data_IF_578368165579
#
_entry.id   IF_578368165579
#
_cell.length_a   1.000
_cell.length_b   1.000
_cell.length_c   1.000
_cell.angle_alpha   90.00
_cell.angle_beta   90.00
_cell.angle_gamma   90.00
#
_symmetry.space_group_name_H-M   'P 1'
#
loop_
_entity.id
_entity.type
_entity.pdbx_description
1 polymer ?
#
# COMPACT_ATOMS: atom_id res chain seq x y z
N UNK A 1 10.22 1.30 41.66
CA UNK A 1 10.35 2.65 40.68
C UNK A 1 11.18 2.46 39.85
N UNK A 2 11.52 1.69 38.39
CA UNK A 2 12.39 2.19 37.55
C UNK A 2 11.58 1.93 36.38
N UNK A 3 11.39 3.10 35.54
CA UNK A 3 11.41 3.42 34.15
C UNK A 3 10.60 2.04 33.50
N UNK A 4 9.18 2.94 32.96
CA UNK A 4 8.24 2.43 31.71
C UNK A 4 9.37 3.14 30.15
N UNK A 5 10.05 2.99 30.49
CA UNK A 5 10.97 3.13 29.12
C UNK A 5 11.30 2.51 27.96
N UNK A 6 9.88 2.89 27.55
CA UNK A 6 9.59 2.63 25.79
C UNK A 6 8.39 3.13 25.90
N UNK A 7 7.70 3.92 26.37
CA UNK A 7 6.21 3.71 26.10
C UNK A 7 5.56 5.00 24.67
N UNK A 8 6.57 5.01 23.53
CA UNK A 8 6.17 4.90 22.24
C UNK A 8 7.44 5.00 21.18
N UNK A 9 7.35 3.57 20.91
CA UNK A 9 8.18 3.84 19.57
C UNK A 9 8.05 3.93 18.37
N UNK A 10 6.20 4.12 18.56
CA UNK A 10 6.22 4.35 17.06
C UNK A 10 5.74 5.99 16.75
N UNK A 11 6.08 6.83 18.14
CA UNK A 11 5.83 8.35 17.95
C UNK A 11 7.35 8.64 17.19
N UNK A 12 8.15 7.53 17.46
CA UNK A 12 9.96 8.34 17.17
C UNK A 12 9.94 7.39 15.14
N UNK A 13 8.97 6.25 15.02
CA UNK A 13 8.60 5.66 13.73
C UNK A 13 7.79 7.12 12.64
N UNK A 14 6.67 7.48 13.45
CA UNK A 14 6.20 8.68 13.02
C UNK A 14 6.80 10.04 11.99
N UNK A 15 7.80 10.36 13.25
CA UNK A 15 8.95 11.44 12.36
C UNK A 15 9.85 11.08 11.72
N UNK A 16 10.18 9.83 11.78
CA UNK A 16 10.97 9.05 10.59
C UNK A 16 10.62 9.05 9.51
N UNK A 17 8.58 8.76 9.37
CA UNK A 17 7.88 8.36 8.13
C UNK A 17 8.05 10.06 7.66
N UNK A 18 7.44 10.97 8.67
CA UNK A 18 7.05 11.64 7.74
C UNK A 18 8.47 12.91 7.44
N UNK A 19 9.34 12.63 7.49
CA UNK A 19 11.02 12.71 6.96
C UNK A 19 10.98 12.26 5.60
N UNK A 20 10.32 10.85 5.07
CA UNK A 20 10.62 9.68 4.16
C UNK A 20 9.63 10.66 3.38
N UNK A 21 8.21 10.71 3.80
CA UNK A 21 7.23 11.39 2.73
C UNK A 21 7.51 12.59 2.22
N UNK A 22 8.24 13.84 3.40
CA UNK A 22 8.59 15.24 3.00
C UNK A 22 10.02 15.24 1.99
N UNK A 23 11.22 14.22 2.04
CA UNK A 23 12.14 14.32 0.95
C UNK A 23 11.66 13.38 -0.27
N UNK A 24 10.81 12.67 -0.14
CA UNK A 24 10.57 11.95 -1.60
C UNK A 24 9.54 13.18 -2.79
N UNK A 25 8.69 14.26 -1.42
CA UNK A 25 8.23 15.22 -2.11
C UNK A 25 9.21 16.58 -2.55
N UNK A 26 10.23 16.51 -2.70
CA UNK A 26 11.49 17.54 -2.47
C UNK A 26 10.92 18.56 -1.70
N UNK A 27 10.47 18.29 -0.44
CA UNK A 27 10.36 19.78 0.20
C UNK A 27 11.38 19.96 1.31
N UNK A 28 11.78 20.92 1.42
CA UNK A 28 13.05 21.21 2.36
C UNK A 28 12.23 21.67 3.90
N UNK A 29 13.04 21.18 4.75
CA UNK A 29 12.64 21.69 6.02
C UNK A 29 12.57 23.11 6.24
N UNK A 30 13.27 23.59 5.63
CA UNK A 30 12.76 25.02 5.53
C UNK A 30 11.56 25.79 4.67
N UNK A 31 10.87 25.05 3.55
CA UNK A 31 9.62 24.80 3.40
C UNK A 31 8.68 24.60 4.32
N UNK A 32 8.88 23.62 5.10
CA UNK A 32 7.75 23.31 6.12
C UNK A 32 7.75 24.28 7.41
N UNK A 33 9.05 25.10 7.71
CA UNK A 33 8.61 26.54 8.91
C UNK A 33 8.14 27.15 8.07
N UNK A 34 8.21 27.77 6.72
CA UNK A 34 7.62 28.57 5.97
C UNK A 34 6.06 28.83 6.09
N UNK A 35 5.90 27.27 5.31
CA UNK A 35 4.27 27.04 5.40
C UNK A 35 3.43 26.75 7.07
N UNK A 36 4.22 26.05 7.76
CA UNK A 36 3.63 26.10 9.38
C UNK A 36 3.77 26.88 10.02
N UNK A 37 4.46 27.62 10.22
CA UNK A 37 5.43 28.19 11.48
C UNK A 37 5.83 27.64 12.57
N UNK A 38 6.13 26.49 12.11
CA UNK A 38 6.78 25.93 13.37
C UNK A 38 8.67 25.73 13.44
N UNK A 39 9.29 25.68 14.39
CA UNK A 39 10.64 26.17 14.46
C UNK A 39 11.12 25.00 13.62
N UNK A 40 12.85 25.56 13.03
CA UNK A 40 13.46 24.29 12.30
C UNK A 40 14.21 23.46 13.48
N UNK A 41 13.93 23.79 14.24
CA UNK A 41 14.61 22.29 15.38
C UNK A 41 13.05 21.84 15.60
N UNK A 42 12.48 22.00 16.01
CA UNK A 42 11.24 21.35 16.38
C UNK A 42 11.19 20.51 15.69
N UNK A 43 10.64 20.56 13.85
CA UNK A 43 10.66 19.66 12.63
C UNK A 43 11.85 18.93 13.02
N UNK A 44 12.71 19.29 12.53
CA UNK A 44 14.39 18.24 12.91
C UNK A 44 14.54 17.36 14.09
N UNK A 45 14.37 17.71 15.13
CA UNK A 45 14.21 16.64 16.32
C UNK A 45 12.83 15.93 16.24
N UNK A 46 11.75 16.23 15.75
CA UNK A 46 10.78 15.44 15.53
C UNK A 46 10.78 14.84 14.45
N UNK A 47 11.71 14.82 13.53
CA UNK A 47 11.92 13.74 12.21
C UNK A 47 12.89 12.81 12.49
N UNK A 48 13.69 13.10 14.12
CA UNK A 48 14.60 11.84 14.66
C UNK A 48 13.95 11.52 15.28
N UNK A 49 12.77 11.18 16.09
CA UNK A 49 12.46 10.69 17.07
C UNK A 49 12.87 11.11 18.47
N UNK A 50 13.31 12.25 18.30
CA UNK A 50 14.17 13.42 19.55
C UNK A 50 13.11 14.08 20.27
N UNK A 51 12.10 14.16 20.03
CA UNK A 51 10.88 14.37 20.95
C UNK A 51 9.57 14.41 20.16
N UNK A 52 8.87 13.94 20.91
CA UNK A 52 6.65 14.23 20.50
C UNK A 52 6.90 16.23 20.12
N UNK A 53 5.49 16.15 19.31
CA UNK A 53 4.80 17.57 18.86
C UNK A 53 3.42 17.35 18.85
N UNK A 54 2.70 18.07 18.96
CA UNK A 54 1.19 18.07 19.11
C UNK A 54 0.62 17.35 17.95
N UNK A 55 -0.51 16.49 18.17
CA UNK A 55 -0.87 16.00 16.65
C UNK A 55 -1.65 17.33 15.68
N UNK A 56 -1.69 18.47 16.36
CA UNK A 56 -2.26 19.85 15.58
C UNK A 56 -0.70 20.29 14.92
N UNK A 57 0.29 20.13 15.00
CA UNK A 57 1.42 20.76 14.31
C UNK A 57 1.94 19.87 13.43
N UNK A 58 1.48 18.02 13.94
CA UNK A 58 1.62 17.18 12.56
C UNK A 58 0.38 17.38 11.21
N UNK A 59 -0.36 17.86 11.87
CA UNK A 59 -1.82 18.39 11.03
C UNK A 59 -0.90 19.38 9.72
N UNK A 60 -0.14 20.29 10.22
CA UNK A 60 0.04 21.55 10.22
C UNK A 60 1.22 20.96 8.40
N UNK A 61 2.19 20.12 9.18
CA UNK A 61 3.26 19.73 8.39
C UNK A 61 2.82 18.93 6.98
N UNK A 62 1.69 18.23 7.62
CA UNK A 62 0.83 17.10 6.76
C UNK A 62 0.73 18.08 5.47
N UNK A 63 -0.63 18.75 5.72
CA UNK A 63 -1.33 19.96 4.81
C UNK A 63 -0.02 20.83 4.25
N UNK A 64 0.98 21.34 4.88
CA UNK A 64 2.21 22.09 3.93
C UNK A 64 2.82 20.92 2.80
N UNK A 65 2.76 19.67 3.02
CA UNK A 65 2.82 18.46 2.06
C UNK A 65 2.22 18.07 1.22
N UNK A 66 1.31 19.00 1.18
CA UNK A 66 -0.46 18.00 0.45
C UNK A 66 -1.05 17.06 0.92
N UNK A 67 -0.38 16.36 1.83
CA UNK A 67 -1.14 15.40 2.36
C UNK A 67 -2.42 15.51 3.16
N UNK A 68 -3.31 14.26 3.72
CA UNK A 68 -4.13 14.36 4.41
C UNK A 68 -4.34 13.50 5.34
N UNK A 69 -4.57 13.23 6.26
CA UNK A 69 -4.46 11.97 7.02
C UNK A 69 -4.74 10.74 6.58
N UNK A 70 -5.27 10.48 5.59
CA UNK A 70 -5.71 9.39 5.03
C UNK A 70 -4.49 8.79 4.29
N UNK A 71 -3.53 9.68 3.49
CA UNK A 71 -2.20 9.10 3.28
C UNK A 71 -1.55 8.95 4.17
N UNK A 72 -1.59 9.37 5.67
CA UNK A 72 -0.73 8.65 6.72
C UNK A 72 -1.58 7.55 7.14
N UNK A 73 -2.66 7.12 7.02
CA UNK A 73 -3.21 5.60 7.37
C UNK A 73 -2.59 4.68 6.03
N UNK A 74 -2.29 4.95 5.07
CA UNK A 74 -1.81 4.27 3.88
C UNK A 74 -0.58 3.90 4.04
N UNK A 75 0.33 4.72 4.70
CA UNK A 75 1.66 4.48 4.47
C UNK A 75 1.72 3.50 6.07
N UNK A 76 2.37 2.30 5.37
CA UNK A 76 2.41 1.14 6.73
C UNK A 76 3.31 1.52 7.61
N UNK A 77 3.11 2.76 8.91
CA UNK A 77 3.33 2.50 10.11
C UNK A 77 2.22 2.56 11.18
N UNK A 78 1.00 1.95 10.62
CA UNK A 78 0.13 1.55 11.18
C UNK A 78 -0.44 0.39 11.58
N UNK A 79 0.75 -0.56 10.56
CA UNK A 79 0.00 -2.10 10.82
C UNK A 79 0.26 -2.71 11.48
N UNK A 80 1.03 -2.04 12.36
CA UNK A 80 1.71 -2.89 13.66
C UNK A 80 0.47 -2.40 14.75
N UNK A 81 0.10 -1.07 14.51
CA UNK A 81 -1.06 -0.93 15.48
C UNK A 81 -2.51 -1.73 15.25
N UNK A 82 -2.43 -1.44 14.13
CA UNK A 82 -3.66 -2.22 13.21
C UNK A 82 -3.79 -3.62 13.51
N UNK A 83 -2.53 -4.86 13.61
CA UNK A 83 -2.39 -5.98 13.86
C UNK A 83 -2.86 -5.96 15.51
N UNK A 84 -2.53 -5.07 16.37
CA UNK A 84 -2.65 -5.09 17.87
C UNK A 84 -3.83 -5.23 18.03
N UNK A 85 -4.82 -3.92 17.37
CA UNK A 85 -5.75 -3.71 17.19
C UNK A 85 -7.18 -4.69 17.04
N UNK A 86 -6.88 -4.95 16.07
CA UNK A 86 -7.31 -6.11 15.15
C UNK A 86 -7.48 -7.41 15.71
N UNK A 87 -6.17 -7.96 16.96
CA UNK A 87 -5.94 -9.07 17.88
C UNK A 87 -6.90 -8.26 18.74
N UNK A 88 -6.58 -7.43 19.68
CA UNK A 88 -7.42 -6.89 20.81
C UNK A 88 -8.92 -6.85 20.85
N UNK A 89 -9.49 -6.95 19.62
CA UNK A 89 -10.41 -6.54 19.34
C UNK A 89 -11.66 -8.05 18.95
N UNK A 90 -11.00 -9.32 18.51
CA UNK A 90 -10.96 -10.74 18.01
C UNK A 90 -10.88 -11.38 19.45
N UNK A 91 -9.94 -10.80 20.46
CA UNK A 91 -9.77 -11.46 22.19
C UNK A 91 -11.11 -11.14 22.91
N UNK A 92 -11.66 -9.62 22.71
CA UNK A 92 -12.67 -8.96 23.41
C UNK A 92 -13.83 -9.64 23.11
N UNK A 93 -14.40 -9.75 21.48
CA UNK A 93 -15.43 -10.61 21.05
C UNK A 93 -15.28 -11.82 20.61
N UNK A 94 -14.66 -12.73 21.58
CA UNK A 94 -14.24 -14.44 20.89
C UNK A 94 -14.99 -15.27 20.31
N UNK A 95 -16.50 -14.84 20.81
CA UNK A 95 -17.54 -15.64 21.20
C UNK A 95 -18.67 -15.17 19.65
N UNK A 96 -18.30 -13.47 19.26
CA UNK A 96 -19.42 -12.93 18.45
C UNK A 96 -18.79 -13.06 17.03
N UNK A 97 -19.61 -14.04 16.16
CA UNK A 97 -19.31 -14.69 14.90
C UNK A 97 -19.17 -13.46 14.16
N UNK A 98 -20.15 -12.49 14.14
CA UNK A 98 -20.39 -10.95 13.37
C UNK A 98 -19.18 -10.35 13.54
N UNK A 99 -18.43 -9.78 14.59
CA UNK A 99 -17.29 -9.21 14.85
C UNK A 99 -16.33 -10.39 13.95
N UNK A 100 -15.83 -11.29 14.38
CA UNK A 100 -14.92 -12.16 13.85
C UNK A 100 -15.02 -12.26 12.42
N UNK A 101 -16.12 -12.72 11.69
CA UNK A 101 -16.28 -12.88 10.72
C UNK A 101 -15.71 -10.84 9.81
N UNK A 102 -16.23 -9.90 10.16
CA UNK A 102 -15.62 -8.55 9.88
C UNK A 102 -14.55 -8.50 9.73
N UNK A 103 -13.78 -8.66 10.83
CA UNK A 103 -11.93 -8.54 10.66
C UNK A 103 -11.69 -9.68 10.15
N UNK A 104 -11.57 -10.79 9.82
CA UNK A 104 -11.40 -11.73 8.73
C UNK A 104 -11.95 -11.32 7.35
N UNK A 105 -12.73 -10.61 7.15
CA UNK A 105 -12.97 -9.93 5.87
C UNK A 105 -12.07 -8.21 5.24
N UNK A 106 -11.49 -8.06 6.40
CA UNK A 106 -10.68 -7.44 6.65
C UNK A 106 -9.31 -7.76 6.55
N UNK A 107 -9.02 -8.27 7.17
CA UNK A 107 -7.68 -9.38 6.70
C UNK A 107 -7.29 -9.82 5.53
N UNK A 108 -8.54 -10.26 4.99
CA UNK A 108 -8.28 -10.82 4.20
C UNK A 108 -8.44 -9.99 2.43
N UNK A 109 -9.25 -8.63 2.40
CA UNK A 109 -8.97 -7.57 2.13
C UNK A 109 -7.91 -6.96 1.79
N UNK A 110 -6.91 -7.10 3.13
CA UNK A 110 -4.96 -6.51 2.69
C UNK A 110 -4.81 -7.69 2.06
N UNK A 111 -4.72 -8.88 2.79
CA UNK A 111 -4.06 -10.20 1.63
C UNK A 111 -4.17 -9.72 -0.01
N UNK A 112 -5.35 -9.31 -0.34
CA UNK A 112 -5.54 -9.73 -1.76
C UNK A 112 -4.39 -8.20 -2.38
N UNK A 113 -4.60 -7.19 -1.46
CA UNK A 113 -3.50 -6.48 -1.92
C UNK A 113 -2.19 -6.44 -1.62
N UNK A 114 -1.86 -6.90 -0.67
CA UNK A 114 -0.46 -7.37 -0.55
C UNK A 114 0.11 -8.34 -1.14
N UNK A 115 -0.92 -9.73 -2.22
CA UNK A 115 -0.52 -10.43 -2.88
C UNK A 115 -0.20 -9.31 -4.17
N UNK A 116 -1.21 -8.57 -4.20
CA UNK A 116 -0.98 -7.79 -5.75
C UNK A 116 0.47 -7.01 -5.76
N UNK A 117 0.71 -6.23 -4.44
CA UNK A 117 1.78 -5.83 -4.68
C UNK A 117 3.09 -6.78 -4.83
N UNK A 118 3.22 -8.17 -4.40
CA UNK A 118 4.48 -8.70 -4.55
C UNK A 118 4.18 -9.40 -6.01
N UNK A 119 3.35 -9.08 -6.83
CA UNK A 119 3.23 -10.19 -8.17
C UNK A 119 3.61 -8.70 -8.88
N UNK A 120 3.14 -7.30 -8.45
CA UNK A 120 4.21 -5.99 -9.07
C UNK A 120 5.59 -6.08 -9.20
N UNK A 121 6.34 -6.23 -7.89
CA UNK A 121 7.43 -6.64 -7.42
C UNK A 121 8.43 -7.57 -8.35
N UNK A 122 7.37 -8.83 -9.00
CA UNK A 122 8.37 -10.14 -9.35
C UNK A 122 8.32 -9.27 -10.69
N UNK A 123 7.11 -9.00 -11.01
CA UNK A 123 6.99 -8.18 -12.64
C UNK A 123 7.95 -7.22 -13.01
N UNK A 124 8.09 -6.33 -12.23
CA UNK A 124 9.20 -5.11 -11.82
C UNK A 124 10.57 -5.95 -11.64
N UNK A 125 11.08 -6.68 -10.94
CA UNK A 125 12.07 -7.27 -11.01
C UNK A 125 12.44 -8.50 -12.48
N UNK A 126 11.47 -9.17 -13.03
CA UNK A 126 11.37 -9.59 -14.77
C UNK A 126 12.17 -8.78 -15.63
N UNK A 127 11.16 -7.45 -15.77
CA UNK A 127 11.21 -6.59 -16.80
C UNK A 127 12.87 -5.87 -16.21
N UNK A 128 13.46 -5.85 -15.16
CA UNK A 128 14.61 -5.33 -14.98
C UNK A 128 15.61 -6.34 -15.41
N UNK A 129 15.43 -7.75 -15.47
CA UNK A 129 16.32 -8.79 -15.44
C UNK A 129 16.14 -9.61 -16.92
N UNK A 130 15.74 -8.76 -17.84
CA UNK A 130 15.14 -9.70 -18.90
C UNK A 130 15.53 -11.15 -19.20
N UNK A 131 16.78 -11.42 -18.43
CA UNK A 131 16.90 -12.72 -19.30
C UNK A 131 16.58 -13.95 -18.18
N UNK A 132 15.55 -13.80 -17.46
CA UNK A 132 14.67 -14.15 -16.63
C UNK A 132 13.51 -15.01 -17.00
N UNK A 133 13.41 -15.68 -17.09
CA UNK A 133 11.54 -15.94 -17.43
C UNK A 133 10.75 -15.65 -16.21
N UNK A 134 9.25 -15.44 -16.69
CA UNK A 134 8.61 -14.97 -15.29
C UNK A 134 7.97 -15.90 -14.40
N UNK A 135 8.20 -15.36 -13.20
CA UNK A 135 8.01 -16.58 -12.08
C UNK A 135 6.77 -17.42 -12.05
N UNK A 136 7.13 -18.12 -11.05
CA UNK A 136 5.73 -19.15 -11.08
C UNK A 136 4.41 -18.59 -10.63
N UNK A 137 4.26 -17.86 -9.50
CA UNK A 137 3.73 -17.11 -8.65
C UNK A 137 2.63 -15.86 -9.15
N UNK A 138 3.62 -15.09 -10.50
CA UNK A 138 2.87 -14.35 -11.17
C UNK A 138 1.81 -15.07 -12.11
N UNK A 139 2.29 -16.44 -12.74
CA UNK A 139 1.60 -17.41 -13.79
C UNK A 139 0.38 -17.85 -12.93
N UNK A 140 0.68 -18.38 -11.56
CA UNK A 140 -0.58 -19.01 -10.88
C UNK A 140 -1.58 -17.75 -10.29
N UNK A 141 -1.23 -16.69 -10.15
CA UNK A 141 -1.89 -15.33 -9.74
C UNK A 141 -2.98 -15.38 -11.11
N UNK A 142 -2.38 -15.34 -12.72
CA UNK A 142 -3.59 -15.15 -13.22
C UNK A 142 -4.12 -15.89 -13.88
N UNK A 143 -3.63 -17.36 -13.41
CA UNK A 143 -4.70 -18.09 -13.62
C UNK A 143 -5.51 -18.78 -12.72
N UNK A 144 -5.70 -18.21 -11.64
CA UNK A 144 -6.78 -17.67 -10.46
C UNK A 144 -7.12 -16.79 -10.33
N UNK A 145 -7.29 -15.81 -11.24
CA UNK A 145 -8.35 -14.79 -11.01
C UNK A 145 -9.95 -15.33 -11.31
N UNK A 146 -10.53 -14.86 -10.09
CA UNK A 146 -11.95 -14.77 -9.97
C UNK A 146 -12.64 -13.44 -10.96
N UNK A 147 -11.66 -13.23 -11.11
CA UNK A 147 -12.12 -11.78 -12.26
C UNK A 147 -11.27 -11.19 -12.48
N UNK A 148 -11.14 -10.05 -13.19
CA UNK A 148 -10.51 -9.28 -13.70
C UNK A 148 -10.70 -7.24 -13.63
N UNK A 149 -9.90 -7.13 -12.93
CA UNK A 149 -9.95 -5.84 -12.97
C UNK A 149 -8.90 -4.59 -12.86
N UNK A 150 -9.07 -3.41 -12.79
CA UNK A 150 -7.95 -2.36 -13.42
C UNK A 150 -6.66 -2.48 -12.70
N UNK A 151 -6.28 -2.97 -11.91
CA UNK A 151 -5.26 -3.38 -11.35
C UNK A 151 -4.58 -4.30 -11.84
N UNK A 152 -5.34 -5.59 -11.75
CA UNK A 152 -4.77 -7.10 -12.44
C UNK A 152 -4.64 -6.69 -14.03
N UNK A 153 -4.93 -5.70 -14.90
CA UNK A 153 -5.02 -5.70 -16.37
C UNK A 153 -3.91 -4.46 -16.08
N UNK A 154 -3.59 -4.24 -15.54
CA UNK A 154 -1.81 -3.17 -15.31
C UNK A 154 -0.57 -4.53 -15.14
N UNK A 155 -0.99 -5.21 -14.28
CA UNK A 155 -0.46 -6.26 -13.59
C UNK A 155 -0.20 -7.50 -15.65
N UNK A 156 -1.41 -7.88 -15.78
CA UNK A 156 -0.97 -8.43 -17.31
C UNK A 156 -0.25 -7.99 -18.41
N UNK A 157 -0.55 -6.32 -18.36
CA UNK A 157 -0.16 -5.53 -19.82
C UNK A 157 1.40 -5.98 -19.26
N UNK A 158 1.70 -5.34 -18.35
CA UNK A 158 3.22 -5.25 -18.06
C UNK A 158 3.96 -6.77 -17.83
N UNK A 159 3.44 -7.70 -17.99
CA UNK A 159 4.04 -9.38 -17.69
C UNK A 159 4.11 -9.54 -19.10
N UNK A 160 2.99 -9.25 -20.08
CA UNK A 160 2.29 -9.86 -21.33
C UNK A 160 3.39 -10.31 -22.14
N UNK A 161 5.02 -9.69 -22.27
CA UNK A 161 5.94 -10.16 -23.37
C UNK A 161 6.51 -11.73 -22.49
N UNK A 162 5.93 -12.00 -21.15
CA UNK A 162 6.59 -12.96 -20.60
C UNK A 162 5.94 -14.42 -20.33
N UNK A 163 4.53 -13.70 -20.51
CA UNK A 163 3.73 -14.75 -20.33
C UNK A 163 3.06 -15.91 -21.42
N UNK A 164 3.06 -17.08 -20.83
CA UNK A 164 2.64 -18.56 -21.69
C UNK A 164 1.52 -18.10 -22.52
N UNK A 165 0.91 -18.63 -23.35
CA UNK A 165 -0.07 -18.79 -24.09
C UNK A 165 -1.11 -19.05 -23.58
N UNK A 166 -0.71 -20.14 -22.35
CA UNK A 166 -1.98 -20.64 -21.80
C UNK A 166 -2.32 -19.54 -20.98
N UNK A 167 -1.41 -18.72 -20.03
CA UNK A 167 -1.98 -17.74 -19.21
C UNK A 167 -2.64 -16.45 -20.10
N UNK A 168 -1.94 -16.08 -21.29
CA UNK A 168 -3.01 -15.25 -22.07
C UNK A 168 -4.38 -15.35 -22.58
N UNK A 169 -4.52 -16.82 -22.62
CA UNK A 169 -5.88 -17.06 -22.71
C UNK A 169 -6.68 -17.22 -21.98
N UNK A 170 -6.29 -17.33 -20.60
CA UNK A 170 -6.76 -17.23 -19.43
C UNK A 170 -7.23 -15.84 -18.98
N UNK A 171 -6.06 -14.69 -19.64
CA UNK A 171 -6.57 -13.19 -19.18
C UNK A 171 -7.71 -13.07 -20.18
N UNK A 172 -7.48 -13.45 -21.40
CA UNK A 172 -8.04 -13.14 -22.54
C UNK A 172 -10.10 -13.63 -22.28
N UNK A 173 -9.82 -14.76 -22.23
CA UNK A 173 -11.37 -15.36 -21.23
C UNK A 173 -12.11 -14.46 -19.88
N UNK A 174 -11.50 -13.43 -18.91
CA UNK A 174 -11.40 -13.14 -18.24
C UNK A 174 -11.72 -11.40 -18.65
N UNK A 175 -11.15 -10.90 -19.43
CA UNK A 175 -11.39 -9.64 -20.17
C UNK A 175 -12.62 -9.86 -21.12
N UNK A 176 -13.14 -10.87 -21.48
CA UNK A 176 -14.20 -11.13 -22.73
C UNK A 176 -15.78 -11.69 -21.97
N UNK A 177 -15.59 -11.36 -20.24
CA UNK A 177 -16.88 -11.46 -19.54
C UNK A 177 -17.07 -9.73 -19.10
N UNK A 178 -16.50 -8.87 -19.09
CA UNK A 178 -16.18 -7.71 -19.05
C UNK A 178 -18.26 -7.22 -19.59
N UNK A 179 -18.81 -6.57 -19.15
CA UNK A 179 -20.07 -6.06 -19.74
C UNK A 179 -20.04 -4.91 -19.17
N UNK A 180 -20.87 -3.80 -20.18
CA UNK A 180 -20.96 -2.25 -19.70
C UNK A 180 -19.66 -1.77 -20.59
N UNK A 181 -19.72 -0.24 -19.30
CA UNK A 181 -18.76 0.41 -19.61
C UNK A 181 -17.10 -0.16 -19.30
N UNK A 182 -16.45 -0.11 -20.34
CA UNK A 182 -14.77 -0.80 -19.50
C UNK A 182 -14.27 0.57 -19.49
N UNK A 183 -13.39 0.54 -18.47
CA UNK A 183 -12.59 1.34 -18.07
C UNK A 183 -11.37 1.44 -19.35
N UNK A 184 -10.59 2.81 -19.69
CA UNK A 184 -9.85 2.68 -20.54
C UNK A 184 -8.34 1.78 -20.47
N UNK A 185 -8.20 1.33 -19.64
CA UNK A 185 -7.37 0.30 -19.27
C UNK A 185 -7.42 -1.22 -19.99
N UNK A 186 -8.71 -1.81 -19.42
CA UNK A 186 -9.39 -2.91 -19.82
C UNK A 186 -9.69 -2.74 -20.97
N UNK A 187 -9.89 -1.76 -21.83
CA UNK A 187 -9.78 -1.62 -23.25
C UNK A 187 -8.74 -1.94 -23.88
N UNK A 188 -7.79 -1.34 -23.55
CA UNK A 188 -6.04 -1.48 -23.81
C UNK A 188 -5.65 -3.05 -24.04
N UNK A 189 -6.13 -3.46 -22.71
CA UNK A 189 -5.47 -4.87 -22.38
C UNK A 189 -6.98 -6.05 -23.25
N UNK A 190 -8.04 -5.65 -23.48
CA UNK A 190 -8.73 -6.28 -24.39
C UNK A 190 -7.94 -6.47 -25.92
N UNK A 191 -7.73 -5.20 -26.49
CA UNK A 191 -6.93 -5.40 -27.23
C UNK A 191 -5.56 -5.73 -27.52
N UNK A 192 -4.94 -6.37 -26.75
CA UNK A 192 -3.74 -6.69 -26.61
C UNK A 192 -3.81 -8.82 -26.24
N UNK A 193 -4.99 -8.84 -25.60
CA UNK A 193 -5.21 -10.31 -25.16
C UNK A 193 -6.12 -10.93 -26.19
N UNK A 194 -7.22 -10.07 -26.48
CA UNK A 194 -8.33 -10.78 -27.20
C UNK A 194 -8.50 -10.41 -28.93
N UNK A 195 -7.69 -9.94 -29.43
CA UNK A 195 -7.53 -9.37 -30.62
C UNK A 195 -6.01 -10.13 -31.15
#
# INVERSE_FOLDING_TARGET
MNDLVNTFSEVNNLGRLIRGMREARGVSVNDLVRATGLSRSMISKFERGQTDIQLSSVIKIFSAMSLTLDDLCHARLFDEFLMNELCEKAYQFQNDHIVLKQILDEICSRDFLIRQEEILKLILQTLLNSNRGLPSEVENYFDNLDGIWSFDTYLALLAEPFLTQRIHLRIAKELAQYQGYRPKIINTAYHVFVH
#
